data_IF_459936125053
#
_entry.id   IF_459936125053
#
_cell.length_a   1.000
_cell.length_b   1.000
_cell.length_c   1.000
_cell.angle_alpha   90.00
_cell.angle_beta   90.00
_cell.angle_gamma   90.00
#
_symmetry.space_group_name_H-M   'P 1'
#
loop_
_entity.id
_entity.type
_entity.pdbx_description
1 polymer ?
#
# COMPACT_ATOMS: atom_id res chain seq x y z
N UNK A 1 5.11 -12.87 -21.33
CA UNK A 1 4.05 -12.17 -20.93
C UNK A 1 5.46 -10.70 -20.57
N UNK A 2 4.54 -9.57 -20.86
CA UNK A 2 5.13 -8.28 -20.62
C UNK A 2 5.52 -7.72 -19.54
N UNK A 3 7.16 -7.60 -19.15
CA UNK A 3 7.55 -6.89 -17.84
C UNK A 3 7.08 -5.55 -17.65
N UNK A 4 5.82 -4.87 -17.83
CA UNK A 4 5.71 -3.71 -17.90
C UNK A 4 4.24 -3.29 -18.34
N UNK A 5 3.58 -2.38 -18.54
CA UNK A 5 3.02 -1.76 -19.34
C UNK A 5 2.61 -0.79 -20.58
N UNK A 6 1.65 -1.13 -21.49
CA UNK A 6 2.04 -0.37 -22.71
C UNK A 6 1.28 0.97 -22.19
N UNK A 7 1.80 2.06 -22.79
CA UNK A 7 1.37 3.54 -22.88
C UNK A 7 1.16 4.12 -24.44
N UNK A 8 0.20 4.51 -24.86
CA UNK A 8 0.14 5.39 -25.93
C UNK A 8 -0.55 6.97 -25.68
N UNK A 9 0.66 7.83 -25.61
CA UNK A 9 0.28 9.51 -25.32
C UNK A 9 0.27 10.37 -26.76
N UNK A 10 -0.90 10.97 -26.78
CA UNK A 10 -0.63 12.18 -27.96
C UNK A 10 0.41 13.33 -28.00
N UNK A 11 0.56 13.31 -28.69
CA UNK A 11 1.44 14.94 -28.73
C UNK A 11 0.73 16.02 -27.60
N UNK A 12 -0.08 15.82 -27.47
CA UNK A 12 -0.69 16.83 -26.44
C UNK A 12 -0.41 16.67 -24.88
N UNK A 13 0.02 15.57 -24.89
CA UNK A 13 0.44 14.96 -23.54
C UNK A 13 -0.82 13.99 -23.00
N UNK A 14 -2.07 13.87 -23.92
CA UNK A 14 -3.29 13.28 -23.22
C UNK A 14 -2.84 11.58 -23.69
N UNK A 15 -3.02 10.49 -22.63
CA UNK A 15 -3.16 9.27 -22.33
C UNK A 15 -4.41 8.81 -23.28
N UNK A 16 -4.03 7.94 -24.86
CA UNK A 16 -4.86 7.54 -25.73
C UNK A 16 -5.14 6.08 -24.93
N UNK A 17 -4.13 4.97 -24.89
CA UNK A 17 -4.61 4.06 -24.28
C UNK A 17 -3.23 3.76 -23.13
N UNK A 18 -3.90 2.96 -21.98
CA UNK A 18 -3.19 2.22 -21.43
C UNK A 18 -3.27 0.95 -20.93
N UNK A 19 -2.11 -0.35 -20.54
CA UNK A 19 -3.33 -1.58 -20.59
C UNK A 19 -3.20 -1.73 -18.76
N UNK A 20 -4.41 -2.15 -18.64
CA UNK A 20 -4.64 -3.22 -17.40
C UNK A 20 -3.58 -3.17 -16.47
N UNK A 21 -2.43 -3.87 -17.29
CA UNK A 21 -1.31 -4.26 -16.17
C UNK A 21 -1.22 -3.07 -15.54
N UNK A 22 -1.13 -1.28 -16.00
CA UNK A 22 -0.72 -0.13 -14.96
C UNK A 22 -0.79 -0.61 -13.43
N UNK A 23 -1.83 -1.01 -13.44
CA UNK A 23 -2.63 -1.56 -11.87
C UNK A 23 -1.32 -1.72 -11.47
N UNK A 24 -0.83 -2.60 -12.02
CA UNK A 24 0.20 -3.48 -10.95
C UNK A 24 1.64 -3.41 -10.75
N UNK A 25 1.72 -1.99 -11.65
CA UNK A 25 3.02 -1.05 -11.40
C UNK A 25 2.89 -0.54 -10.58
N UNK A 26 1.67 0.64 -10.62
CA UNK A 26 1.63 2.11 -10.60
C UNK A 26 0.15 2.01 -9.62
N UNK A 27 -0.66 1.30 -9.30
CA UNK A 27 -1.93 1.28 -8.82
C UNK A 27 -3.11 1.93 -9.49
N UNK A 28 -3.40 2.35 -9.97
CA UNK A 28 -4.33 3.08 -11.08
C UNK A 28 -4.51 2.70 -11.80
N UNK A 29 -6.40 2.20 -11.55
CA UNK A 29 -7.04 1.86 -12.12
C UNK A 29 -7.17 2.15 -14.16
N UNK A 30 -7.10 1.51 -15.18
CA UNK A 30 -6.86 1.90 -16.43
C UNK A 30 -7.80 2.95 -16.52
N UNK A 31 -9.17 2.93 -15.96
CA UNK A 31 -10.27 4.00 -16.68
C UNK A 31 -9.76 5.37 -15.89
N UNK A 32 -8.98 5.15 -14.81
CA UNK A 32 -9.15 6.76 -14.44
C UNK A 32 -7.77 7.52 -14.86
N UNK A 33 -6.94 6.83 -15.60
CA UNK A 33 -5.79 7.41 -16.19
C UNK A 33 -6.09 8.11 -17.75
N UNK A 34 -7.15 7.06 -18.35
CA UNK A 34 -7.46 7.24 -19.66
C UNK A 34 -7.94 8.29 -20.02
N UNK A 35 -7.76 8.92 -21.22
CA UNK A 35 -7.91 10.30 -21.24
C UNK A 35 -7.28 11.46 -20.61
N UNK A 36 -6.98 11.24 -19.68
CA UNK A 36 -6.07 12.34 -18.57
C UNK A 36 -4.62 12.69 -18.80
N UNK A 37 -4.31 13.52 -18.59
CA UNK A 37 -2.90 14.15 -19.33
C UNK A 37 -1.97 13.46 -18.14
N UNK A 38 -0.94 12.79 -19.07
CA UNK A 38 0.34 12.49 -18.79
C UNK A 38 0.86 12.98 -17.38
N UNK A 39 0.55 13.96 -17.46
CA UNK A 39 2.00 14.97 -16.84
C UNK A 39 1.09 15.14 -15.25
N UNK A 40 0.19 14.86 -15.22
CA UNK A 40 -0.25 14.92 -14.08
C UNK A 40 0.10 13.29 -13.28
N UNK A 41 0.73 12.15 -13.87
CA UNK A 41 1.48 10.97 -13.13
C UNK A 41 3.08 11.52 -13.39
N UNK A 42 3.43 12.17 -14.16
CA UNK A 42 4.51 12.42 -13.94
C UNK A 42 5.04 13.32 -13.55
N UNK A 43 6.56 12.70 -12.48
CA UNK A 43 7.31 13.77 -11.67
C UNK A 43 7.46 14.98 -12.36
N UNK A 44 7.51 15.92 -11.75
CA UNK A 44 7.81 17.33 -11.81
C UNK A 44 8.76 17.73 -12.83
N UNK A 45 9.89 17.53 -11.87
CA UNK A 45 11.25 17.54 -12.75
C UNK A 45 10.98 16.99 -14.45
N UNK A 46 10.64 15.47 -13.93
CA UNK A 46 10.58 14.72 -15.43
C UNK A 46 9.96 15.37 -16.52
N UNK A 47 8.66 15.84 -16.53
CA UNK A 47 7.88 16.78 -17.49
C UNK A 47 8.11 17.33 -18.66
N UNK A 48 9.17 18.05 -18.61
CA UNK A 48 9.76 19.02 -19.90
C UNK A 48 10.33 17.91 -20.68
N UNK A 49 11.39 16.97 -19.86
CA UNK A 49 12.39 15.65 -20.78
C UNK A 49 10.72 14.74 -21.72
N UNK A 50 10.21 14.76 -20.75
CA UNK A 50 8.96 13.97 -21.64
C UNK A 50 8.48 14.34 -22.89
N UNK A 51 7.78 15.60 -22.33
CA UNK A 51 7.65 16.64 -23.69
C UNK A 51 8.27 16.94 -24.99
N UNK A 52 9.30 16.45 -24.76
CA UNK A 52 10.79 17.04 -25.22
C UNK A 52 10.46 15.67 -26.31
N UNK A 53 10.33 14.48 -25.62
CA UNK A 53 10.58 12.97 -26.11
C UNK A 53 9.03 12.82 -27.11
N UNK A 54 7.68 13.78 -26.91
CA UNK A 54 6.76 13.67 -27.32
C UNK A 54 7.19 14.66 -29.15
N UNK A 55 7.63 15.17 -29.28
CA UNK A 55 8.28 16.39 -30.17
C UNK A 55 8.95 15.51 -31.05
N UNK A 56 9.14 15.19 -32.44
CA UNK A 56 9.11 14.25 -33.34
C UNK A 56 11.24 15.15 -33.73
N UNK A 57 11.25 15.91 -33.47
CA UNK A 57 12.88 16.61 -33.23
C UNK A 57 13.31 17.16 -32.10
N UNK A 58 12.81 16.75 -30.66
CA UNK A 58 13.32 16.64 -29.80
C UNK A 58 13.38 18.07 -28.93
N UNK A 59 12.62 18.78 -29.64
CA UNK A 59 12.74 20.49 -29.95
C UNK A 59 11.25 21.33 -29.73
N UNK A 60 10.82 20.78 -28.61
CA UNK A 60 9.74 21.73 -28.52
C UNK A 60 9.69 23.14 -28.81
N UNK A 61 8.43 23.81 -29.60
CA UNK A 61 8.65 25.47 -29.39
C UNK A 61 8.56 25.75 -27.86
N UNK A 62 9.73 26.99 -27.60
CA UNK A 62 9.03 27.75 -26.23
C UNK A 62 7.61 28.11 -25.88
N UNK A 63 7.32 27.76 -25.01
CA UNK A 63 6.11 28.93 -24.77
C UNK A 63 6.32 30.16 -24.40
N UNK A 64 5.82 31.16 -24.62
CA UNK A 64 6.27 32.69 -24.48
C UNK A 64 6.27 32.75 -22.82
N UNK A 65 7.44 33.44 -22.87
CA UNK A 65 7.54 33.99 -21.68
C UNK A 65 7.22 35.17 -21.62
N UNK A 66 5.96 35.58 -20.84
CA UNK A 66 6.28 36.93 -20.44
C UNK A 66 5.20 38.31 -21.52
N UNK A 67 3.66 38.22 -21.00
CA UNK A 67 3.50 39.55 -20.89
C UNK A 67 2.02 39.57 -19.99
N UNK A 68 2.15 40.72 -18.95
CA UNK A 68 1.09 40.11 -18.21
C UNK A 68 -0.32 41.18 -18.09
N UNK A 69 -1.60 40.52 -18.25
CA UNK A 69 -2.86 40.68 -18.03
C UNK A 69 -4.12 39.84 -17.81
N UNK A 70 -4.57 40.17 -16.63
CA UNK A 70 -6.23 40.70 -16.68
C UNK A 70 -7.18 39.35 -16.76
N UNK A 71 -8.00 38.80 -15.55
CA UNK A 71 -9.20 37.86 -15.78
C UNK A 71 -9.93 37.51 -16.62
N UNK A 72 -10.13 36.17 -16.59
CA UNK A 72 -11.02 35.46 -17.75
C UNK A 72 -11.25 34.43 -18.37
N UNK A 73 -11.36 33.16 -17.80
CA UNK A 73 -11.36 31.94 -18.55
C UNK A 73 -10.81 31.36 -19.43
N UNK A 74 -9.38 30.90 -18.93
CA UNK A 74 -8.19 29.75 -19.42
C UNK A 74 -9.76 28.39 -19.86
N UNK A 75 -9.65 29.01 -21.56
CA UNK A 75 -10.22 27.85 -22.29
C UNK A 75 -9.21 27.22 -22.69
N UNK A 76 -8.53 25.85 -22.41
CA UNK A 76 -7.18 25.64 -22.93
C UNK A 76 -7.16 25.17 -24.66
N UNK A 77 -6.30 26.24 -24.59
CA UNK A 77 -6.04 26.42 -26.22
C UNK A 77 -5.04 25.33 -26.64
N UNK A 78 -5.50 24.75 -27.74
CA UNK A 78 -4.87 24.11 -28.82
C UNK A 78 -3.53 24.31 -29.38
N UNK A 79 -2.22 23.84 -28.91
CA UNK A 79 -0.90 23.24 -29.43
C UNK A 79 -0.60 22.21 -30.20
N UNK A 80 -1.52 21.71 -30.72
CA UNK A 80 -1.68 20.46 -31.49
C UNK A 80 -0.71 20.79 -32.92
N UNK A 81 -0.05 20.94 -32.55
CA UNK A 81 1.66 20.78 -33.69
C UNK A 81 1.21 20.10 -35.16
N UNK A 82 0.51 20.35 -35.98
CA UNK A 82 -0.21 19.34 -37.07
C UNK A 82 1.10 19.29 -38.26
N UNK A 83 1.66 17.81 -38.21
CA UNK A 83 3.07 17.85 -39.52
C UNK A 83 2.26 17.03 -40.65
N UNK A 84 2.72 17.68 -41.62
CA UNK A 84 3.05 17.38 -43.06
C UNK A 84 3.71 15.68 -42.84
N UNK A 85 3.21 14.87 -43.57
CA UNK A 85 3.60 13.82 -43.86
C UNK A 85 5.47 13.81 -44.63
N UNK A 86 5.12 15.01 -45.29
CA UNK A 86 6.54 15.79 -46.17
C UNK A 86 7.72 15.88 -45.09
N UNK A 87 7.39 16.47 -44.04
CA UNK A 87 8.20 17.09 -43.15
C UNK A 87 8.89 16.25 -42.07
N UNK A 88 8.28 14.83 -41.93
CA UNK A 88 8.68 14.16 -41.15
C UNK A 88 9.46 13.08 -41.65
N UNK A 89 10.42 12.34 -41.05
CA UNK A 89 11.43 11.35 -41.54
C UNK A 89 10.81 10.11 -41.71
N UNK A 90 11.11 9.54 -42.46
CA UNK A 90 10.55 8.03 -42.83
C UNK A 90 9.95 7.14 -41.46
N UNK A 91 8.70 6.84 -41.75
CA UNK A 91 7.95 6.12 -40.09
C UNK A 91 8.81 4.75 -40.05
N UNK A 92 9.55 4.49 -40.69
CA UNK A 92 10.20 3.53 -39.64
C UNK A 92 12.04 4.24 -39.35
N UNK A 93 12.33 5.50 -39.38
CA UNK A 93 13.30 6.40 -39.27
C UNK A 93 13.56 5.87 -38.14
N UNK A 94 14.71 5.76 -37.49
CA UNK A 94 15.07 5.69 -35.83
C UNK A 94 15.39 7.24 -35.15
N UNK A 95 14.89 8.05 -36.04
CA UNK A 95 14.83 9.32 -35.47
C UNK A 95 13.28 9.67 -34.77
N UNK A 96 12.40 8.31 -34.90
CA UNK A 96 11.61 8.71 -34.42
C UNK A 96 10.92 7.45 -33.18
N UNK A 97 12.40 6.79 -32.91
CA UNK A 97 12.76 6.28 -31.99
C UNK A 97 12.80 7.00 -30.41
N UNK A 98 12.16 6.29 -29.51
CA UNK A 98 12.07 6.70 -27.83
C UNK A 98 12.86 5.99 -26.86
N UNK A 99 13.61 6.29 -26.04
CA UNK A 99 14.09 5.63 -25.54
C UNK A 99 14.45 6.86 -24.50
N UNK A 100 13.62 6.68 -23.06
CA UNK A 100 14.53 7.55 -21.96
C UNK A 100 13.51 6.85 -20.57
N UNK A 101 14.36 7.45 -19.72
CA UNK A 101 13.92 7.03 -18.14
C UNK A 101 13.00 8.57 -17.95
N UNK A 102 11.79 7.59 -16.87
CA UNK A 102 10.32 8.88 -16.45
C UNK A 102 10.12 8.47 -14.85
N UNK A 103 9.88 9.28 -14.37
CA UNK A 103 9.54 9.02 -12.78
C UNK A 103 7.63 8.84 -12.94
N UNK A 104 6.97 8.09 -12.78
CA UNK A 104 5.46 8.34 -12.67
C UNK A 104 5.44 7.80 -10.80
N UNK A 105 4.25 8.89 -10.68
CA UNK A 105 3.46 8.16 -9.26
C UNK A 105 3.00 7.25 -9.07
N UNK A 106 3.36 6.75 -8.15
CA UNK A 106 2.83 5.16 -7.38
C UNK A 106 2.18 5.27 -6.44
N UNK A 107 0.81 5.11 -6.44
CA UNK A 107 0.02 4.90 -5.26
C UNK A 107 0.38 3.24 -3.97
N UNK A 108 1.47 2.13 -4.86
CA UNK A 108 1.51 0.95 -4.41
C UNK A 108 2.94 1.10 -3.32
N UNK A 109 3.80 2.59 -3.52
CA UNK A 109 5.16 2.33 -2.70
C UNK A 109 4.97 3.40 -2.00
N UNK A 110 5.62 3.69 -0.74
CA UNK A 110 5.49 4.13 0.66
C UNK A 110 6.70 4.72 0.96
N UNK A 111 7.90 4.69 0.07
CA UNK A 111 8.98 5.62 -0.01
C UNK A 111 8.96 6.96 -0.61
N UNK A 112 8.78 7.06 -1.67
CA UNK A 112 8.86 8.57 -2.21
C UNK A 112 7.50 8.84 -3.39
N UNK A 113 6.48 8.26 -2.94
CA UNK A 113 5.42 8.09 -4.22
C UNK A 113 5.78 8.29 -5.80
N UNK A 114 6.89 7.66 -6.25
CA UNK A 114 7.24 7.40 -7.73
C UNK A 114 8.17 6.38 -8.08
N UNK A 115 7.82 5.87 -8.97
CA UNK A 115 8.73 4.71 -9.85
C UNK A 115 8.93 4.57 -11.19
N UNK A 116 10.78 4.90 -11.21
CA UNK A 116 10.88 5.32 -12.36
C UNK A 116 11.17 4.02 -13.56
N UNK A 117 10.38 4.49 -14.59
CA UNK A 117 10.49 3.42 -15.90
C UNK A 117 11.09 3.76 -17.16
N UNK A 118 11.68 2.56 -17.62
CA UNK A 118 12.41 3.22 -18.70
C UNK A 118 11.12 2.84 -19.57
N UNK A 119 10.67 4.10 -20.42
CA UNK A 119 9.31 3.79 -22.03
C UNK A 119 10.61 3.87 -22.61
N UNK A 120 10.26 2.29 -24.04
CA UNK A 120 10.65 2.33 -24.87
C UNK A 120 9.77 2.23 -26.04
N UNK A 121 9.75 2.91 -27.44
CA UNK A 121 9.05 2.83 -27.85
C UNK A 121 9.22 3.38 -29.46
N UNK A 122 7.96 4.11 -30.19
CA UNK A 122 8.04 5.13 -31.41
C UNK A 122 7.23 6.12 -31.62
N UNK A 123 7.35 7.00 -31.89
CA UNK A 123 6.39 8.30 -32.65
C UNK A 123 5.72 7.75 -34.11
N UNK A 124 4.64 7.40 -33.59
CA UNK A 124 3.39 6.91 -35.01
C UNK A 124 2.11 7.99 -35.18
N UNK A 125 1.62 8.28 -36.30
CA UNK A 125 0.22 8.68 -36.50
C UNK A 125 -1.01 8.06 -35.68
N UNK A 126 -1.72 8.06 -35.08
CA UNK A 126 -2.96 7.60 -34.25
C UNK A 126 -3.88 8.04 -35.20
N UNK A 127 -4.36 7.00 -35.61
CA UNK A 127 -5.91 6.79 -36.38
C UNK A 127 -6.87 6.69 -35.68
N UNK A 128 -7.63 7.43 -36.21
CA UNK A 128 -9.20 7.07 -35.29
C UNK A 128 -9.53 8.23 -34.09
N UNK A 129 -8.88 9.22 -33.84
CA UNK A 129 -9.19 9.99 -32.77
C UNK A 129 -10.32 10.58 -32.97
N UNK A 130 -11.22 10.75 -34.08
CA UNK A 130 -12.48 11.31 -34.43
C UNK A 130 -12.75 12.71 -33.77
N UNK A 131 -11.46 13.32 -33.89
CA UNK A 131 -11.27 14.73 -33.59
C UNK A 131 -12.11 15.54 -34.48
N UNK A 132 -12.85 16.50 -34.15
CA UNK A 132 -13.33 17.70 -35.16
C UNK A 132 -13.04 19.10 -35.19
N UNK A 133 -12.67 19.64 -35.84
CA UNK A 133 -12.03 21.15 -35.72
C UNK A 133 -13.42 22.05 -35.39
N UNK A 134 -13.17 23.06 -35.11
CA UNK A 134 -14.57 24.06 -34.86
C UNK A 134 -15.58 24.64 -35.99
N UNK A 135 -14.72 24.33 -37.31
CA UNK A 135 -15.19 24.58 -38.68
C UNK A 135 -16.25 22.99 -38.82
N UNK A 136 -16.37 21.75 -38.26
CA UNK A 136 -17.07 20.35 -38.31
C UNK A 136 -15.96 19.56 -38.80
N UNK A 137 -14.74 20.15 -39.80
CA UNK A 137 -13.68 19.38 -40.58
C UNK A 137 -13.29 18.25 -39.80
N UNK A 138 -13.00 17.20 -40.06
CA UNK A 138 -12.00 16.06 -39.77
C UNK A 138 -10.65 16.71 -39.48
N UNK A 139 -10.16 16.78 -38.05
CA UNK A 139 -8.33 16.49 -37.51
C UNK A 139 -7.81 15.52 -38.63
N UNK A 140 -6.41 15.87 -39.12
CA UNK A 140 -5.75 15.20 -39.59
C UNK A 140 -5.39 14.43 -38.32
N UNK A 141 -4.56 13.19 -38.48
CA UNK A 141 -4.07 11.88 -37.66
C UNK A 141 -2.80 13.00 -37.18
N UNK A 142 -2.29 12.80 -35.23
CA UNK A 142 -1.87 13.66 -34.70
C UNK A 142 -0.36 12.23 -34.31
N UNK A 143 0.45 12.87 -34.50
CA UNK A 143 1.71 11.72 -33.67
C UNK A 143 1.34 11.48 -32.05
N UNK A 144 1.63 10.17 -32.07
CA UNK A 144 1.65 9.61 -30.50
C UNK A 144 2.95 9.10 -30.28
N UNK A 145 2.97 9.12 -29.10
CA UNK A 145 4.32 8.19 -28.48
C UNK A 145 3.16 6.93 -28.13
N UNK A 146 3.58 5.51 -28.67
CA UNK A 146 3.65 4.46 -28.79
C UNK A 146 5.06 3.90 -27.88
N UNK A 147 4.56 3.19 -26.73
CA UNK A 147 5.73 2.59 -25.67
C UNK A 147 5.16 1.72 -24.46
N UNK A 148 6.22 0.76 -24.43
CA UNK A 148 6.31 -0.03 -23.05
C UNK A 148 7.10 0.69 -22.06
N UNK A 149 6.17 0.85 -20.81
CA UNK A 149 7.11 1.18 -19.92
C UNK A 149 7.39 0.18 -19.01
N UNK A 150 8.99 0.11 -18.77
CA UNK A 150 9.22 -1.33 -18.08
C UNK A 150 10.15 -0.65 -16.75
N UNK A 151 9.47 -1.18 -15.69
CA UNK A 151 10.51 -0.68 -14.67
C UNK A 151 12.01 -0.56 -14.39
N UNK A 152 12.70 0.24 -14.38
CA UNK A 152 14.32 0.35 -14.51
C UNK A 152 15.00 -0.57 -13.18
N UNK A 153 14.09 -0.48 -12.50
CA UNK A 153 14.86 -1.68 -11.29
C UNK A 153 13.64 -2.49 -11.08
N UNK A 154 14.19 -3.77 -11.75
CA UNK A 154 12.89 -4.83 -11.95
C UNK A 154 11.98 -5.57 -10.83
N UNK A 155 11.31 -5.38 -10.18
CA UNK A 155 10.95 -5.85 -9.21
C UNK A 155 11.27 -6.97 -8.63
N UNK A 156 11.78 -7.91 -7.52
CA UNK A 156 12.36 -8.99 -7.74
C UNK A 156 11.51 -9.67 -8.16
N UNK A 157 11.25 -11.04 -8.98
CA UNK A 157 10.45 -12.19 -9.00
C UNK A 157 9.65 -12.52 -7.37
N UNK A 158 10.17 -12.30 -6.24
CA UNK A 158 9.71 -12.20 -5.28
C UNK A 158 8.81 -11.12 -4.76
N UNK A 159 9.11 -9.54 -4.88
CA UNK A 159 8.42 -8.75 -5.15
C UNK A 159 7.26 -8.74 -5.40
N UNK A 160 7.42 -9.31 -7.25
CA UNK A 160 6.54 -9.07 -7.91
C UNK A 160 5.16 -10.15 -7.92
N UNK A 161 5.38 -11.49 -7.02
CA UNK A 161 4.79 -12.65 -5.95
C UNK A 161 4.19 -11.97 -5.10
N UNK A 162 4.83 -11.32 -4.20
CA UNK A 162 4.43 -10.55 -3.53
C UNK A 162 3.69 -9.14 -3.38
N UNK A 163 3.31 -8.87 -4.57
CA UNK A 163 2.74 -7.73 -4.39
C UNK A 163 1.08 -8.32 -5.02
N UNK A 164 1.37 -9.53 -5.90
CA UNK A 164 0.05 -9.55 -6.28
C UNK A 164 -0.14 -11.35 -5.28
N UNK A 165 0.01 -11.27 -4.75
CA UNK A 165 -0.16 -11.68 -3.24
C UNK A 165 -1.11 -11.20 -2.06
N UNK A 166 -1.59 -9.73 -2.51
CA UNK A 166 -2.71 -9.14 -1.76
C UNK A 166 -3.89 -10.20 -1.49
N UNK A 167 -4.00 -10.75 -0.44
CA UNK A 167 -5.28 -11.54 -0.10
C UNK A 167 -6.55 -10.85 0.83
N UNK A 168 -7.40 -11.69 1.25
CA UNK A 168 -8.24 -11.12 1.91
C UNK A 168 -8.71 -12.39 3.05
N UNK A 169 -9.09 -11.74 4.55
CA UNK A 169 -10.07 -12.46 5.08
C UNK A 169 -11.15 -12.24 5.45
N UNK A 170 -11.90 -12.86 5.60
CA UNK A 170 -13.63 -12.74 6.21
C UNK A 170 -13.59 -13.18 7.82
N UNK A 171 -13.35 -12.51 8.90
CA UNK A 171 -13.28 -12.54 10.41
C UNK A 171 -15.13 -12.57 11.34
N UNK A 172 -15.45 -13.07 12.23
CA UNK A 172 -16.74 -12.47 12.91
C UNK A 172 -15.82 -11.13 13.60
N UNK A 173 -17.20 -10.14 14.73
CA UNK A 173 -16.31 -9.47 15.15
C UNK A 173 -15.70 -9.69 16.19
N UNK A 174 -15.58 -11.10 16.90
CA UNK A 174 -15.11 -11.38 17.92
C UNK A 174 -13.21 -11.19 17.49
N UNK A 175 -12.89 -11.19 16.15
CA UNK A 175 -11.90 -11.75 15.49
C UNK A 175 -11.72 -13.13 15.04
N UNK A 176 -12.48 -13.68 15.50
CA UNK A 176 -12.55 -15.37 14.69
C UNK A 176 -12.66 -15.45 13.16
N UNK A 177 -11.60 -16.11 12.97
CA UNK A 177 -11.79 -16.33 11.13
C UNK A 177 -12.79 -17.05 10.67
N UNK A 178 -13.62 -16.37 9.96
CA UNK A 178 -14.84 -16.97 8.97
C UNK A 178 -13.94 -17.66 7.72
N UNK A 179 -12.96 -17.31 6.53
CA UNK A 179 -12.75 -17.90 5.61
C UNK A 179 -11.33 -16.70 4.75
N UNK A 180 -10.64 -17.46 3.79
CA UNK A 180 -9.99 -16.58 3.36
C UNK A 180 -9.88 -16.87 2.12
N UNK A 181 -9.65 -15.72 0.74
CA UNK A 181 -9.63 -15.88 -0.30
C UNK A 181 -8.50 -17.26 -0.91
N UNK A 182 -8.77 -17.44 -2.37
CA UNK A 182 -7.90 -18.42 -2.62
C UNK A 182 -6.21 -17.75 -2.61
N UNK A 183 -5.66 -16.74 -2.85
CA UNK A 183 -4.84 -16.16 -2.36
C UNK A 183 -3.92 -15.95 -0.96
N UNK A 184 -5.15 -16.07 -0.07
CA UNK A 184 -4.75 -16.52 1.56
C UNK A 184 -4.48 -17.87 1.31
N UNK A 185 -5.34 -18.74 0.85
CA UNK A 185 -5.21 -20.46 1.16
C UNK A 185 -3.49 -20.30 0.65
N UNK A 186 -3.03 -20.15 -0.33
CA UNK A 186 -1.64 -19.79 -0.92
C UNK A 186 -0.41 -19.89 -0.11
N UNK A 187 -0.84 -18.25 0.39
CA UNK A 187 -0.21 -17.51 1.41
C UNK A 187 0.19 -18.45 2.85
N UNK A 188 -0.93 -18.75 3.22
CA UNK A 188 -1.01 -18.92 5.01
C UNK A 188 -1.08 -20.55 5.15
N UNK A 189 -1.31 -21.60 3.81
CA UNK A 189 -1.75 -22.39 3.58
C UNK A 189 -2.50 -23.49 4.16
N UNK A 190 -3.24 -22.35 5.53
CA UNK A 190 -4.49 -23.31 6.13
C UNK A 190 -6.01 -22.89 5.14
N UNK A 191 -6.46 -24.62 5.05
CA UNK A 191 -8.20 -24.39 4.33
C UNK A 191 -9.40 -23.49 5.26
N UNK A 192 -10.23 -23.40 4.91
CA UNK A 192 -11.37 -22.46 5.70
C UNK A 192 -11.55 -23.12 7.11
N UNK A 193 -12.05 -24.84 6.56
CA UNK A 193 -12.07 -25.62 7.61
C UNK A 193 -11.32 -25.41 8.82
N UNK A 194 -9.89 -25.34 8.33
CA UNK A 194 -8.36 -25.42 9.46
C UNK A 194 -8.51 -23.79 10.46
N UNK A 195 -8.92 -22.97 9.63
CA UNK A 195 -9.30 -21.49 10.01
C UNK A 195 -9.96 -21.63 10.92
N UNK A 196 -11.36 -22.05 10.73
CA UNK A 196 -12.77 -21.97 11.98
C UNK A 196 -12.14 -22.75 12.61
N UNK A 197 -10.89 -23.91 12.79
CA UNK A 197 -11.06 -24.75 13.97
C UNK A 197 -10.05 -24.53 14.99
N UNK A 198 -9.05 -22.92 14.55
CA UNK A 198 -8.17 -22.86 15.30
C UNK A 198 -8.47 -21.85 16.21
N UNK A 199 -9.66 -21.40 16.34
CA UNK A 199 -10.33 -20.65 18.22
C UNK A 199 -10.09 -19.05 17.28
N UNK A 200 -10.02 -18.26 17.77
CA UNK A 200 -9.59 -16.86 17.35
C UNK A 200 -8.81 -16.29 17.05
N UNK A 201 -8.78 -15.15 15.77
CA UNK A 201 -7.60 -14.93 14.73
C UNK A 201 -6.30 -14.38 15.89
N UNK A 202 -6.33 -14.10 16.88
CA UNK A 202 -5.32 -13.68 17.91
C UNK A 202 -4.25 -15.03 18.07
N UNK A 203 -4.72 -16.37 17.76
CA UNK A 203 -4.04 -17.81 17.45
C UNK A 203 -3.40 -17.50 16.31
N UNK A 204 -2.86 -16.72 15.53
CA UNK A 204 -2.20 -16.63 14.40
C UNK A 204 -1.34 -15.18 14.19
N UNK A 205 -1.87 -14.64 15.47
CA UNK A 205 -0.71 -13.12 15.65
C UNK A 205 0.28 -13.35 16.32
N UNK A 206 1.44 -12.99 16.18
CA UNK A 206 2.75 -13.39 17.02
C UNK A 206 2.40 -12.51 18.78
N UNK A 207 3.20 -13.41 19.17
CA UNK A 207 2.89 -12.94 20.68
C UNK A 207 3.16 -11.55 20.59
N UNK A 208 4.61 -11.12 20.39
CA UNK A 208 4.75 -9.75 20.74
C UNK A 208 4.07 -8.61 19.74
N UNK A 209 3.64 -9.03 18.70
CA UNK A 209 2.51 -7.90 18.19
C UNK A 209 0.87 -7.53 18.91
N UNK A 210 0.50 -8.95 19.31
CA UNK A 210 -0.60 -9.26 19.96
C UNK A 210 -1.58 -7.65 20.50
N UNK A 211 -0.40 -7.28 21.84
CA UNK A 211 -1.26 -5.99 21.97
C UNK A 211 -1.68 -4.85 20.88
N UNK A 212 -0.33 -4.82 19.99
CA UNK A 212 -0.69 -3.80 19.30
C UNK A 212 -1.71 -3.96 18.40
N UNK A 213 -1.77 -5.36 18.01
CA UNK A 213 -3.32 -5.54 16.90
C UNK A 213 -4.87 -5.33 17.74
N UNK A 214 -4.39 -5.80 18.74
CA UNK A 214 -5.70 -5.96 19.79
C UNK A 214 -6.31 -4.50 20.00
N UNK A 215 -5.42 -3.48 20.35
CA UNK A 215 -5.61 -1.83 20.60
C UNK A 215 -6.23 -1.59 18.88
N UNK A 216 -5.50 -2.00 17.63
CA UNK A 216 -6.22 -1.66 16.61
C UNK A 216 -7.47 -2.29 16.43
N UNK A 217 -7.97 -3.44 16.43
CA UNK A 217 -9.04 -4.20 16.55
C UNK A 217 -10.09 -2.99 17.70
N UNK A 218 -9.91 -2.47 18.61
CA UNK A 218 -10.87 -1.81 19.52
C UNK A 218 -11.10 -0.51 19.28
N UNK A 219 -9.82 0.05 18.45
CA UNK A 219 -10.31 1.06 17.42
C UNK A 219 -11.06 0.77 16.68
N UNK A 220 -10.87 0.07 15.74
CA UNK A 220 -11.93 -0.31 14.73
C UNK A 220 -13.19 -1.03 14.94
N UNK A 221 -13.44 -1.40 16.29
CA UNK A 221 -14.71 -1.60 16.52
C UNK A 221 -15.37 0.20 16.74
N UNK A 222 -14.77 0.68 17.28
CA UNK A 222 -15.12 2.39 17.22
C UNK A 222 -15.46 3.01 16.29
N UNK A 223 -14.57 2.86 15.27
CA UNK A 223 -14.65 4.01 14.26
C UNK A 223 -15.07 3.50 12.63
N UNK A 224 -14.88 1.69 12.54
CA UNK A 224 -15.50 0.88 11.45
C UNK A 224 -13.92 0.94 10.63
N UNK A 225 -12.85 1.09 10.85
CA UNK A 225 -11.68 0.86 10.43
C UNK A 225 -10.13 0.78 11.80
N UNK A 226 -9.47 0.02 10.76
CA UNK A 226 -8.01 -0.33 12.04
C UNK A 226 -7.34 0.53 11.83
N UNK A 227 -7.25 1.44 10.38
CA UNK A 227 -6.04 1.73 9.74
C UNK A 227 -5.10 0.75 8.83
N UNK A 228 -3.83 1.12 8.41
CA UNK A 228 -2.73 0.37 8.02
C UNK A 228 -1.82 -0.13 9.62
N UNK A 229 -1.66 -2.04 9.30
CA UNK A 229 -0.85 -2.63 10.66
C UNK A 229 0.04 -3.24 9.90
N UNK A 230 1.54 -3.02 10.69
CA UNK A 230 2.18 -4.13 10.01
C UNK A 230 2.65 -5.51 11.26
N UNK A 231 2.40 -6.58 11.00
CA UNK A 231 2.81 -7.60 12.10
C UNK A 231 3.13 -8.75 11.65
N UNK A 232 3.20 -9.92 12.73
CA UNK A 232 3.53 -11.18 11.89
C UNK A 232 2.09 -12.17 11.85
N UNK A 233 1.76 -12.65 11.11
CA UNK A 233 0.68 -14.01 10.84
C UNK A 233 1.22 -15.64 10.98
N UNK A 234 1.26 -16.46 11.74
CA UNK A 234 1.23 -17.59 11.58
C UNK A 234 1.23 -18.08 10.45
N UNK A 235 1.53 -19.37 9.69
CA UNK A 235 1.15 -20.34 8.54
C UNK A 235 1.23 -21.30 9.19
N UNK A 236 0.60 -22.18 8.02
CA UNK A 236 0.39 -23.60 8.53
C UNK A 236 1.46 -24.59 8.55
N UNK A 237 3.25 -24.16 7.39
CA UNK A 237 4.29 -24.32 7.96
C UNK A 237 4.83 -24.05 9.02
N UNK A 238 4.16 -23.50 10.23
CA UNK A 238 4.79 -23.39 11.41
C UNK A 238 5.78 -22.12 11.28
N UNK A 239 5.93 -21.25 10.30
CA UNK A 239 6.67 -19.64 10.01
C UNK A 239 5.38 -18.98 10.39
N UNK A 240 6.16 -17.59 10.48
CA UNK A 240 6.19 -16.02 10.93
C UNK A 240 6.19 -15.47 9.32
N UNK A 241 4.91 -14.86 9.36
CA UNK A 241 4.90 -14.43 7.67
C UNK A 241 4.42 -12.40 8.11
N UNK A 242 5.58 -11.83 7.58
CA UNK A 242 4.80 -10.54 7.78
C UNK A 242 4.01 -10.15 6.67
N UNK A 243 3.18 -9.11 7.60
CA UNK A 243 1.86 -8.61 7.03
C UNK A 243 1.41 -7.34 6.63
N UNK A 244 1.03 -6.57 5.84
CA UNK A 244 0.56 -5.18 6.32
C UNK A 244 -0.81 -5.55 6.07
N UNK A 245 -1.73 -5.03 6.91
CA UNK A 245 -2.91 -5.07 6.73
C UNK A 245 -3.41 -4.01 7.38
N UNK A 246 -5.39 -4.10 6.26
CA UNK A 246 -6.17 -2.80 6.65
C UNK A 246 -7.37 -3.42 6.60
N UNK A 247 -8.27 -3.60 7.95
CA UNK A 247 -9.55 -4.10 8.51
C UNK A 247 -10.60 -3.11 8.61
N UNK A 248 -11.59 -3.66 7.99
CA UNK A 248 -12.63 -3.00 8.32
C UNK A 248 -13.76 -3.30 8.30
N UNK A 249 -14.92 -2.66 9.28
CA UNK A 249 -16.39 -3.49 9.59
C UNK A 249 -17.04 -3.23 8.19
N UNK A 250 -17.77 -4.43 8.28
CA UNK A 250 -18.62 -4.79 7.10
C UNK A 250 -20.32 -4.74 7.69
N UNK A 251 -21.00 -3.64 7.34
CA UNK A 251 -22.63 -3.30 7.73
C UNK A 251 -23.48 -3.86 7.16
N UNK A 252 -24.53 -4.61 7.67
CA UNK A 252 -25.67 -4.99 7.11
C UNK A 252 -26.89 -4.72 7.60
N UNK A 253 -27.91 -4.26 7.09
CA UNK A 253 -29.46 -3.49 7.95
C UNK A 253 -28.96 -2.53 9.07
N UNK A 254 -27.95 -1.79 9.00
CA UNK A 254 -27.26 -0.96 10.00
C UNK A 254 -26.10 -1.39 11.01
N UNK A 255 -25.85 -2.66 10.99
CA UNK A 255 -25.72 -3.00 12.25
C UNK A 255 -24.41 -4.15 11.81
N UNK A 256 -23.30 -3.86 12.39
CA UNK A 256 -21.76 -4.66 12.01
C UNK A 256 -22.06 -5.84 12.21
N UNK A 257 -21.52 -6.37 10.87
CA UNK A 257 -21.84 -7.99 10.59
C UNK A 257 -20.58 -8.88 10.63
N UNK A 258 -19.60 -8.39 9.79
CA UNK A 258 -18.31 -9.13 9.97
C UNK A 258 -17.23 -8.40 9.83
N UNK A 259 -15.68 -8.76 9.83
CA UNK A 259 -14.55 -7.81 9.62
C UNK A 259 -14.21 -8.36 8.47
N UNK A 260 -13.25 -7.59 7.16
CA UNK A 260 -12.99 -8.02 5.68
C UNK A 260 -11.59 -7.01 6.24
N UNK A 261 -10.29 -8.01 6.18
CA UNK A 261 -8.88 -7.53 6.11
C UNK A 261 -8.68 -7.91 5.22
N UNK A 262 -7.95 -6.70 4.73
CA UNK A 262 -6.95 -6.72 3.38
C UNK A 262 -5.49 -6.85 3.70
N UNK A 263 -4.87 -7.67 2.93
CA UNK A 263 -3.22 -7.98 3.62
C UNK A 263 -2.45 -7.96 2.44
N UNK A 264 -1.22 -7.76 2.60
CA UNK A 264 -0.16 -7.71 2.04
C UNK A 264 0.80 -8.48 2.27
N UNK A 265 1.14 -9.70 2.12
CA UNK A 265 2.36 -10.18 2.48
C UNK A 265 3.60 -8.97 2.23
N UNK A 266 4.83 -9.29 3.60
CA UNK A 266 6.29 -8.61 3.47
C UNK A 266 6.68 -9.23 3.32
N UNK A 267 8.16 -8.58 3.58
CA UNK A 267 9.78 -9.63 3.30
C UNK A 267 10.35 -9.16 4.76
N UNK A 268 11.42 -10.07 5.39
CA UNK A 268 11.12 -9.88 5.96
C UNK A 268 12.08 -8.36 7.09
N UNK A 269 13.08 -7.71 5.67
CA UNK A 269 13.73 -6.54 5.72
C UNK A 269 12.63 -5.85 6.22
N UNK A 270 11.47 -5.33 5.64
CA UNK A 270 10.09 -4.61 5.49
C UNK A 270 9.34 -4.47 6.39
N UNK A 271 9.10 -5.74 7.05
CA UNK A 271 9.02 -6.21 8.27
C UNK A 271 9.54 -5.54 9.63
N UNK A 272 10.56 -6.12 9.84
CA UNK A 272 11.59 -5.77 10.97
C UNK A 272 11.88 -4.26 11.25
N UNK A 273 11.89 -3.30 9.71
CA UNK A 273 11.82 -1.65 9.90
C UNK A 273 10.63 -1.59 10.22
N UNK A 274 9.74 -2.18 10.18
CA UNK A 274 8.15 -1.34 10.41
C UNK A 274 8.40 -1.83 12.02
N UNK A 275 8.48 -3.07 12.63
CA UNK A 275 8.70 -3.11 13.90
C UNK A 275 9.19 -2.72 15.50
N UNK A 276 11.08 -1.67 14.06
CA UNK A 276 11.77 -1.23 14.63
C UNK A 276 11.49 0.54 14.83
N UNK A 277 10.51 1.02 14.10
CA UNK A 277 9.80 2.00 14.31
C UNK A 277 8.91 2.14 15.25
N UNK A 278 7.89 1.12 15.25
CA UNK A 278 6.91 0.60 16.78
C UNK A 278 7.43 0.80 17.51
N UNK A 279 8.49 0.14 18.37
CA UNK A 279 9.52 0.21 19.20
C UNK A 279 10.13 1.68 19.29
N UNK A 280 10.20 2.42 18.67
CA UNK A 280 11.06 3.95 19.45
C UNK A 280 9.42 5.15 19.17
N UNK A 281 8.24 4.30 19.60
CA UNK A 281 7.21 4.96 19.90
C UNK A 281 7.15 4.43 21.40
N UNK A 282 7.80 4.89 22.47
CA UNK A 282 7.76 5.00 23.44
C UNK A 282 5.81 5.20 24.59
N UNK A 283 5.37 4.78 25.14
CA UNK A 283 3.93 5.81 26.03
C UNK A 283 4.69 6.55 26.59
N UNK A 284 5.81 6.39 26.94
CA UNK A 284 6.36 7.17 28.14
C UNK A 284 7.47 8.56 27.67
N UNK A 285 7.22 9.79 27.85
CA UNK A 285 8.33 10.69 27.42
C UNK A 285 8.81 11.02 28.57
N UNK A 286 10.48 10.59 28.92
CA UNK A 286 10.98 10.67 30.18
C UNK A 286 11.81 11.50 30.34
N UNK A 287 10.88 13.00 29.54
CA UNK A 287 11.33 14.46 30.07
C UNK A 287 11.00 14.72 31.65
N UNK A 288 10.25 14.07 32.74
CA UNK A 288 10.05 14.09 34.05
C UNK A 288 10.72 13.14 35.31
N UNK A 289 11.30 12.42 35.10
CA UNK A 289 12.02 11.16 36.06
C UNK A 289 10.44 10.81 37.01
N UNK A 290 9.39 10.73 36.23
CA UNK A 290 7.64 10.37 36.80
C UNK A 290 7.00 8.96 36.16
N UNK A 291 7.53 8.07 35.98
CA UNK A 291 6.73 6.93 35.67
C UNK A 291 5.77 6.76 36.35
N UNK A 292 3.98 7.10 35.67
CA UNK A 292 3.00 6.49 36.25
C UNK A 292 3.14 5.19 35.68
N UNK A 293 3.18 4.45 36.70
CA UNK A 293 3.08 2.47 36.68
C UNK A 293 1.28 2.40 36.44
N UNK A 294 0.93 2.58 35.69
CA UNK A 294 -0.19 2.01 35.70
C UNK A 294 -0.22 0.39 35.67
N UNK A 295 -1.38 0.34 36.88
CA UNK A 295 -1.25 -0.94 37.53
C UNK A 295 -1.95 -1.73 36.50
N UNK A 296 -0.86 -3.28 36.13
CA UNK A 296 -1.12 -3.90 34.96
C UNK A 296 -1.55 -5.02 35.98
N UNK A 297 -3.11 -5.48 36.27
CA UNK A 297 -3.30 -6.24 37.04
C UNK A 297 -2.67 -7.70 36.48
N UNK A 298 -1.89 -7.91 35.80
CA UNK A 298 -1.40 -9.64 35.10
C UNK A 298 0.15 -9.18 35.02
N UNK A 299 0.52 -9.98 35.91
CA UNK A 299 2.12 -10.41 36.23
C UNK A 299 2.07 -11.24 35.27
N UNK A 300 2.64 -10.82 34.03
CA UNK A 300 3.52 -12.06 33.03
C UNK A 300 4.72 -12.60 33.88
N UNK A 301 4.77 -14.06 34.06
CA UNK A 301 5.86 -14.88 34.70
C UNK A 301 7.20 -14.69 33.69
N UNK A 302 8.38 -13.82 34.66
CA UNK A 302 9.83 -14.69 33.72
C UNK A 302 10.38 -13.32 33.23
N UNK A 303 10.92 -12.53 33.94
CA UNK A 303 12.39 -12.32 33.81
C UNK A 303 12.77 -12.39 35.06
N UNK A 304 14.70 -13.12 35.38
CA UNK A 304 15.31 -12.91 35.78
C UNK A 304 15.98 -11.92 36.49
N UNK A 305 15.27 -11.12 37.77
CA UNK A 305 16.21 -9.93 38.34
C UNK A 305 17.70 -10.15 38.83
N UNK A 306 18.38 -9.10 37.91
CA UNK A 306 19.53 -8.90 38.46
C UNK A 306 20.14 -7.44 38.21
N UNK A 307 19.29 -6.46 39.64
CA UNK A 307 20.16 -5.31 39.54
C UNK A 307 19.51 -5.06 41.17
N UNK A 308 20.36 -5.14 41.78
CA UNK A 308 20.71 -4.88 43.25
C UNK A 308 20.83 -3.32 43.67
N UNK A 309 19.83 -2.41 44.12
CA UNK A 309 19.97 -1.27 44.26
C UNK A 309 19.20 -1.20 45.99
N UNK A 310 19.54 -1.19 47.07
CA UNK A 310 18.74 -0.52 48.19
C UNK A 310 18.03 0.62 48.19
N UNK A 311 17.30 0.87 48.74
CA UNK A 311 16.57 2.17 49.35
C UNK A 311 15.57 1.94 50.39
N UNK A 312 15.46 2.64 51.13
CA UNK A 312 15.32 3.09 52.99
C UNK A 312 13.37 3.16 52.80
N UNK A 313 13.36 2.21 53.85
CA UNK A 313 11.61 2.48 54.78
C UNK A 313 11.10 4.00 54.42
N UNK A 314 10.38 4.26 53.97
CA UNK A 314 9.08 4.74 55.00
C UNK A 314 7.37 3.90 55.13
N UNK A 315 6.93 4.46 56.17
CA UNK A 315 6.14 3.80 56.88
C UNK A 315 4.51 4.59 56.75
N UNK A 316 3.62 4.48 55.45
CA UNK A 316 2.22 4.90 55.57
C UNK A 316 1.56 3.74 56.52
N UNK A 317 0.76 3.86 57.11
CA UNK A 317 -0.61 3.38 58.15
C UNK A 317 -1.55 3.44 57.51
N UNK A 318 -2.02 1.93 57.17
CA UNK A 318 -4.01 1.37 57.36
C UNK A 318 -4.97 1.72 56.00
N UNK A 319 -6.03 0.70 55.75
CA UNK A 319 -6.09 -0.34 57.12
C UNK A 319 -6.79 -1.19 55.85
N UNK A 320 -7.03 -2.42 56.16
CA UNK A 320 -8.57 -3.59 55.77
C UNK A 320 -9.26 -3.89 54.83
N UNK A 321 -9.16 -4.85 54.29
CA UNK A 321 -9.69 -6.29 54.68
C UNK A 321 -9.05 -7.48 54.23
N UNK A 322 -8.65 -8.21 54.67
CA UNK A 322 -7.98 -9.92 54.62
C UNK A 322 -9.41 -10.58 54.34
N UNK A 323 -10.23 -11.24 53.18
CA UNK A 323 -10.31 -12.84 53.08
C UNK A 323 -10.17 -13.38 52.29
N UNK A 324 -9.11 -13.99 52.33
CA UNK A 324 -9.44 -16.04 52.65
C UNK A 324 -9.04 -16.59 51.93
N UNK A 325 -8.55 -17.31 50.89
CA UNK A 325 -8.43 -18.89 50.32
C UNK A 325 -9.75 -18.97 49.42
N UNK A 326 -9.31 -18.61 48.35
CA UNK A 326 -9.80 -20.14 47.29
C UNK A 326 -9.14 -19.81 46.01
N UNK A 327 -8.40 -21.39 45.87
CA UNK A 327 -7.42 -21.88 44.53
C UNK A 327 -8.87 -21.36 43.43
N UNK A 328 -9.05 -20.42 42.63
CA UNK A 328 -9.66 -20.65 40.91
C UNK A 328 -8.61 -20.93 40.36
N UNK A 329 -8.79 -22.20 39.77
CA UNK A 329 -8.31 -22.25 38.40
C UNK A 329 -8.86 -21.00 37.80
N UNK A 330 -8.47 -20.34 37.33
CA UNK A 330 -9.11 -19.51 36.85
C UNK A 330 -9.83 -20.00 35.19
N UNK A 331 -11.05 -20.38 34.89
CA UNK A 331 -11.57 -20.62 33.63
C UNK A 331 -11.40 -19.45 32.67
N UNK A 332 -10.02 -19.07 31.93
CA UNK A 332 -10.30 -18.44 30.83
C UNK A 332 -10.79 -18.30 29.67
N UNK A 333 -11.71 -17.68 29.43
CA UNK A 333 -12.35 -17.86 28.04
C UNK A 333 -11.34 -17.98 27.22
N UNK A 334 -11.13 -19.53 26.17
CA UNK A 334 -11.05 -20.19 25.41
C UNK A 334 -10.54 -18.84 24.15
N UNK A 335 -11.78 -18.08 24.29
CA UNK A 335 -12.03 -17.01 23.15
C UNK A 335 -11.50 -15.64 23.50
N UNK A 336 -10.73 -16.07 24.94
CA UNK A 336 -10.02 -14.60 25.23
C UNK A 336 -9.42 -14.03 24.35
N UNK A 337 -8.54 -12.83 24.88
CA UNK A 337 -6.83 -12.59 24.79
C UNK A 337 -5.89 -13.26 25.04
N UNK A 338 -6.07 -13.59 26.61
CA UNK A 338 -5.44 -14.00 27.47
C UNK A 338 -4.94 -15.77 26.94
N UNK A 339 -6.58 -16.09 26.82
CA UNK A 339 -7.05 -17.57 26.69
C UNK A 339 -6.18 -17.78 25.20
N UNK A 340 -6.00 -16.51 24.08
CA UNK A 340 -4.88 -16.70 23.12
C UNK A 340 -3.43 -16.90 23.28
N UNK A 341 -3.01 -16.03 23.97
CA UNK A 341 -1.93 -15.88 24.63
C UNK A 341 -1.45 -17.19 24.63
N UNK A 342 -1.68 -17.60 26.29
CA UNK A 342 -1.17 -19.46 26.61
C UNK A 342 -1.55 -20.36 25.84
N UNK A 343 -2.57 -20.21 24.22
CA UNK A 343 -2.28 -21.09 23.40
C UNK A 343 -1.46 -21.11 22.60
N UNK A 344 -0.45 -20.23 22.40
CA UNK A 344 0.81 -20.00 21.62
C UNK A 344 1.79 -21.24 21.89
N UNK A 345 1.95 -22.08 20.89
CA UNK A 345 2.85 -22.68 21.22
C UNK A 345 4.18 -22.75 21.08
N UNK A 346 5.18 -22.49 22.25
CA UNK A 346 6.59 -21.68 22.50
C UNK A 346 7.26 -22.50 21.57
N UNK A 347 7.39 -23.77 21.06
CA UNK A 347 8.76 -24.08 20.39
C UNK A 347 8.69 -23.43 18.89
N UNK A 348 7.61 -22.27 18.65
CA UNK A 348 7.64 -21.77 17.39
C UNK A 348 7.74 -20.26 17.66
N UNK A 349 8.72 -19.81 18.50
CA UNK A 349 9.49 -18.58 19.17
C UNK A 349 10.59 -18.52 19.38
#
# INVERSE_FOLDING_TARGET
ALNGFVLVVTSEGLIFYCSHTIQDYLGFHQTDVMHQSVFQLIHPEDQQEFRRNLHWALSPPCAPEGEPCSQGKRSLGSSAVTYKPDQLPPENSAFLERSFVCRFRCLLDNSSGFLAFNLHGRLKFLYGQNKRSKDGSPLPPQLALFAISTPLQPPSILEIRTKNTIFRTKHKLDFTPLACDAKGKIVLGYTEAELRMCGTGYQFIHAADMLYCAENHVRMMKTGESGLTVFRLLTKDNRWKWVQANARLVYKNGKPEYIIATQRPLVDEEGGEHLRKRSMHLPFTFATGEGLLYQTTHTLPGFPDSFQSKEKKSKSKKTCHSNAGHSQKDNIDPNSLLGAITRQDEAMY
#
